data_IF_764599912898
#
_entry.id   IF_764599912898
#
_cell.length_a   1.000
_cell.length_b   1.000
_cell.length_c   1.000
_cell.angle_alpha   90.00
_cell.angle_beta   90.00
_cell.angle_gamma   90.00
#
_symmetry.space_group_name_H-M   'P 1'
#
loop_
_entity.id
_entity.type
_entity.pdbx_description
1 polymer ?
#
# COMPACT_ATOMS: atom_id res chain seq x y z
N UNK A 1 6.08 11.81 15.80
CA UNK A 1 7.24 10.70 16.04
C UNK A 1 6.32 9.41 16.41
N UNK A 2 5.94 8.25 15.61
CA UNK A 2 4.93 7.38 15.88
C UNK A 2 5.77 6.02 16.44
N UNK A 3 5.69 5.71 17.67
CA UNK A 3 5.72 4.15 18.40
C UNK A 3 4.62 3.56 18.83
N UNK A 4 4.06 2.93 18.17
CA UNK A 4 2.91 2.02 19.06
C UNK A 4 3.24 0.79 19.56
N UNK A 5 3.69 0.78 20.78
CA UNK A 5 3.64 -0.64 21.60
C UNK A 5 2.56 -1.52 21.72
N UNK A 6 2.51 -2.52 20.72
CA UNK A 6 1.81 -3.77 21.00
C UNK A 6 2.93 -5.00 20.92
N UNK A 7 2.79 -5.57 22.03
CA UNK A 7 3.90 -6.57 22.67
C UNK A 7 4.42 -7.24 21.29
N UNK A 8 5.56 -7.77 21.06
CA UNK A 8 6.24 -8.64 20.54
C UNK A 8 6.26 -9.15 19.30
N UNK A 9 5.88 -7.78 18.24
CA UNK A 9 6.71 -7.83 16.90
C UNK A 9 8.31 -6.97 17.67
N UNK A 10 8.99 -7.62 16.11
CA UNK A 10 10.18 -7.25 16.50
C UNK A 10 10.14 -5.96 15.51
N UNK A 11 10.77 -4.71 16.44
CA UNK A 11 10.94 -3.41 15.66
C UNK A 11 11.74 -3.91 14.19
N UNK A 12 11.22 -3.81 13.08
CA UNK A 12 11.45 -3.87 12.12
C UNK A 12 11.64 -2.00 11.11
N UNK A 13 12.18 -1.37 10.76
CA UNK A 13 13.04 0.14 10.79
C UNK A 13 12.41 0.67 9.25
N UNK A 14 10.39 0.92 9.83
CA UNK A 14 10.50 1.93 8.59
C UNK A 14 10.87 3.07 8.78
N UNK A 15 11.39 3.68 9.20
CA UNK A 15 12.21 4.64 9.60
C UNK A 15 13.40 5.42 8.61
N UNK A 16 14.08 4.76 7.66
CA UNK A 16 14.96 4.83 6.80
C UNK A 16 14.52 5.05 5.29
N UNK A 17 14.26 4.01 4.71
CA UNK A 17 13.24 4.20 3.36
C UNK A 17 12.11 4.83 3.48
N UNK A 18 11.25 4.64 3.65
CA UNK A 18 10.26 5.52 4.32
C UNK A 18 10.47 7.13 4.38
N UNK A 19 11.37 7.40 5.48
CA UNK A 19 11.94 8.37 5.78
C UNK A 19 12.13 9.44 4.72
N UNK A 20 13.41 8.48 4.15
CA UNK A 20 14.27 9.28 2.86
C UNK A 20 12.78 9.32 1.56
N UNK A 21 11.89 8.16 1.07
CA UNK A 21 10.66 8.33 0.27
C UNK A 21 9.77 9.91 0.84
N UNK A 22 9.96 9.73 1.99
CA UNK A 22 8.37 11.06 2.82
C UNK A 22 9.85 11.83 2.84
N UNK A 23 10.75 12.33 2.97
CA UNK A 23 11.37 13.81 2.31
C UNK A 23 11.98 14.01 1.67
N UNK A 24 11.60 13.42 0.42
CA UNK A 24 11.95 13.37 -1.16
C UNK A 24 10.69 14.37 -1.47
N UNK A 25 9.95 14.44 -0.69
CA UNK A 25 8.38 14.72 -1.41
C UNK A 25 8.45 16.16 -0.62
N UNK A 26 8.73 16.59 0.26
CA UNK A 26 9.10 17.43 0.78
C UNK A 26 9.93 18.82 0.45
N UNK A 27 11.09 18.22 -0.40
CA UNK A 27 12.05 19.22 -1.25
C UNK A 27 11.47 19.51 -2.68
N UNK A 28 10.15 19.23 -3.15
CA UNK A 28 9.43 19.32 -4.09
C UNK A 28 8.47 21.01 -3.86
N UNK A 29 9.63 21.53 -4.01
CA UNK A 29 8.77 22.90 -3.90
C UNK A 29 8.11 23.67 -5.03
N UNK A 30 8.22 22.76 -6.79
CA UNK A 30 8.01 22.69 -7.58
C UNK A 30 6.42 22.58 -8.16
N UNK A 31 5.68 21.69 -7.00
CA UNK A 31 4.20 21.03 -7.49
C UNK A 31 3.06 21.35 -6.71
N UNK A 32 2.40 22.71 -7.18
CA UNK A 32 1.03 22.95 -6.23
C UNK A 32 -0.24 22.36 -6.66
N UNK A 33 -0.08 21.23 -6.64
CA UNK A 33 -1.22 20.64 -6.85
C UNK A 33 -1.38 19.12 -6.01
N UNK A 34 -0.51 18.73 -5.44
CA UNK A 34 -0.37 17.22 -4.62
C UNK A 34 -1.40 17.41 -3.55
N UNK A 35 -0.83 18.35 -2.58
CA UNK A 35 -1.82 18.69 -1.42
C UNK A 35 -3.38 18.15 -1.68
N UNK A 36 -4.33 19.30 -2.95
CA UNK A 36 -5.50 19.25 -3.58
C UNK A 36 -5.68 17.44 -4.15
N UNK A 37 -4.31 16.97 -4.75
CA UNK A 37 -5.19 15.67 -5.07
C UNK A 37 -4.87 14.63 -4.16
N UNK A 38 -4.63 14.86 -3.03
CA UNK A 38 -4.37 14.00 -1.76
C UNK A 38 -5.72 14.52 -0.75
N UNK A 39 -6.24 15.87 -0.87
CA UNK A 39 -7.59 16.45 -0.09
C UNK A 39 -8.64 16.18 -0.66
N UNK A 40 -8.79 15.67 -2.02
CA UNK A 40 -10.21 15.57 -2.90
C UNK A 40 -10.21 13.79 -2.45
N UNK A 41 -9.74 13.01 -2.31
CA UNK A 41 -9.75 11.45 -2.02
C UNK A 41 -10.12 10.96 -1.05
N UNK A 42 -10.62 12.38 0.24
CA UNK A 42 -10.98 12.16 1.76
C UNK A 42 -11.49 10.52 1.99
N UNK A 43 -12.20 9.90 1.38
CA UNK A 43 -12.88 9.34 1.62
C UNK A 43 -12.24 7.80 1.71
N UNK A 44 -11.39 7.70 0.43
CA UNK A 44 -10.62 6.82 -0.34
C UNK A 44 -8.84 6.18 0.28
N UNK A 45 -8.39 7.45 0.81
CA UNK A 45 -7.27 8.24 1.16
C UNK A 45 -6.79 6.33 2.35
N UNK A 46 -8.28 6.22 3.32
CA UNK A 46 -7.95 5.11 3.80
C UNK A 46 -7.72 3.47 3.31
N UNK A 47 -8.36 3.44 2.05
CA UNK A 47 -8.13 2.05 1.79
C UNK A 47 -7.12 2.04 0.93
N UNK A 48 -6.10 3.00 0.06
CA UNK A 48 -5.10 3.31 -0.38
C UNK A 48 -4.10 3.04 0.62
N UNK A 49 -3.83 4.08 1.10
CA UNK A 49 -2.91 3.84 2.70
C UNK A 49 -2.99 2.20 3.21
N UNK A 50 -4.17 2.10 3.48
CA UNK A 50 -4.11 0.68 4.16
C UNK A 50 -3.52 -0.61 3.00
N UNK A 51 -4.10 -0.12 1.77
CA UNK A 51 -3.69 -1.35 0.84
C UNK A 51 -2.22 -1.05 0.37
N UNK A 52 -1.66 -0.22 0.52
CA UNK A 52 0.14 0.16 0.00
C UNK A 52 1.20 -0.32 1.29
N UNK A 53 0.25 -0.12 2.96
CA UNK A 53 0.86 -0.77 4.08
C UNK A 53 0.71 -2.25 3.71
N UNK A 54 0.12 -2.83 3.52
CA UNK A 54 0.04 -4.22 3.22
C UNK A 54 0.82 -4.64 2.21
N UNK A 55 1.23 -4.04 1.14
CA UNK A 55 2.13 -4.52 0.22
C UNK A 55 3.09 -4.34 0.93
N UNK A 56 3.50 -3.56 1.57
CA UNK A 56 5.19 -3.01 2.32
C UNK A 56 5.12 -4.57 3.10
N UNK A 57 4.31 -5.33 3.53
CA UNK A 57 4.63 -6.47 4.00
C UNK A 57 5.55 -7.63 3.58
N UNK A 58 4.88 -7.67 2.54
CA UNK A 58 5.93 -8.09 1.43
C UNK A 58 7.46 -7.75 0.74
N UNK A 59 7.85 -6.88 1.36
CA UNK A 59 9.19 -6.45 0.91
C UNK A 59 9.65 -6.21 2.60
N UNK A 60 10.80 -6.89 2.51
CA UNK A 60 12.19 -6.22 3.71
C UNK A 60 13.19 -5.65 2.65
N UNK A 61 13.70 -4.95 3.50
CA UNK A 61 14.99 -3.64 2.94
C UNK A 61 16.00 -4.00 4.22
N UNK A 62 15.73 -5.19 4.67
CA UNK A 62 17.22 -5.57 6.03
C UNK A 62 18.10 -6.54 5.56
N UNK A 63 18.46 -6.42 4.39
CA UNK A 63 19.55 -7.02 3.54
C UNK A 63 20.58 -6.43 3.30
N UNK A 64 21.90 -6.30 3.56
CA UNK A 64 22.80 -5.61 2.78
C UNK A 64 23.33 -5.93 1.61
N UNK A 65 22.34 -7.42 1.12
CA UNK A 65 23.33 -7.78 -0.52
C UNK A 65 22.32 -7.04 -1.11
N UNK A 66 22.93 -6.40 -2.52
CA UNK A 66 21.60 -6.40 -3.84
C UNK A 66 20.52 -7.41 -4.11
N UNK A 67 19.70 -7.06 -4.25
CA UNK A 67 19.46 -5.44 -4.83
C UNK A 67 18.50 -4.62 -3.39
N UNK A 68 19.22 -5.22 -2.31
CA UNK A 68 18.73 -4.63 -1.17
C UNK A 68 17.51 -4.41 -0.68
N UNK A 69 16.92 -5.40 -1.04
CA UNK A 69 15.58 -5.23 -0.83
C UNK A 69 14.88 -7.47 -1.18
N UNK A 70 14.55 -7.92 -0.52
CA UNK A 70 13.92 -9.30 -0.42
C UNK A 70 11.94 -8.88 -0.62
N UNK A 71 11.64 -9.55 -2.08
CA UNK A 71 10.02 -9.70 -1.66
C UNK A 71 9.43 -10.96 -1.69
N UNK A 72 8.80 -11.13 -0.85
CA UNK A 72 7.75 -12.29 -0.49
C UNK A 72 6.53 -12.13 -0.74
N UNK A 73 5.83 -12.66 -1.30
CA UNK A 73 4.24 -12.28 -1.91
C UNK A 73 3.38 -13.44 -0.46
N UNK A 74 3.98 -14.39 0.42
CA UNK A 74 3.17 -15.39 1.09
C UNK A 74 3.31 -13.87 3.06
N UNK A 75 3.86 -13.02 2.70
CA UNK A 75 3.53 -12.60 3.42
C UNK A 75 2.89 -11.03 3.72
N UNK A 76 1.80 -11.04 2.27
CA UNK A 76 0.39 -10.54 2.23
C UNK A 76 -0.29 -10.75 3.43
N UNK A 77 -0.99 -9.61 4.06
CA UNK A 77 -1.80 -10.05 5.23
C UNK A 77 -3.28 -11.04 4.22
N UNK A 78 -3.06 -12.25 5.36
CA UNK A 78 -4.43 -12.97 5.53
C UNK A 78 -5.55 -11.92 5.54
N UNK A 79 -7.24 -12.39 4.66
CA UNK A 79 -8.34 -11.71 5.28
C UNK A 79 -8.60 -11.18 6.73
N UNK A 80 -8.31 -12.45 7.26
CA UNK A 80 -8.55 -11.98 8.74
C UNK A 80 -7.41 -11.13 9.76
N UNK A 81 -6.31 -10.98 9.28
CA UNK A 81 -5.43 -9.88 9.58
C UNK A 81 -5.47 -8.49 8.93
N UNK A 82 -5.99 -8.43 7.77
CA UNK A 82 -6.90 -7.38 7.13
C UNK A 82 -7.72 -6.77 7.85
N UNK A 83 -9.01 -7.55 8.33
CA UNK A 83 -9.85 -6.90 8.94
C UNK A 83 -9.17 -6.80 10.40
N UNK A 84 -8.69 -7.65 11.20
CA UNK A 84 -7.94 -7.29 12.59
C UNK A 84 -7.34 -5.67 12.18
N UNK A 85 -6.83 -5.69 11.51
CA UNK A 85 -5.50 -4.61 10.83
C UNK A 85 -6.50 -3.17 11.04
N UNK A 86 -7.49 -3.05 10.17
CA UNK A 86 -8.26 -2.18 9.77
C UNK A 86 -9.21 -1.52 10.89
N UNK A 87 -10.26 -2.60 11.51
CA UNK A 87 -10.39 -2.65 13.03
C UNK A 87 -9.92 -1.74 13.77
N UNK A 88 -8.67 -1.78 14.16
CA UNK A 88 -8.07 -1.44 15.08
C UNK A 88 -7.65 0.05 14.72
N UNK A 89 -7.61 0.39 13.53
CA UNK A 89 -7.33 1.68 12.74
C UNK A 89 -8.67 2.56 13.02
N UNK A 90 -9.97 2.00 12.73
CA UNK A 90 -10.93 2.46 12.66
C UNK A 90 -11.78 2.82 13.82
N UNK A 91 -11.35 1.87 15.20
CA UNK A 91 -11.13 2.06 15.73
C UNK A 91 -10.45 2.90 16.79
N UNK A 92 -9.20 3.42 16.47
CA UNK A 92 -8.51 4.66 16.83
C UNK A 92 -9.47 5.57 16.54
N UNK A 93 -9.44 6.11 14.68
CA UNK A 93 -10.30 7.03 14.54
C UNK A 93 -11.24 7.40 14.98
N UNK A 94 -11.96 6.56 15.42
CA UNK A 94 -13.18 6.66 16.18
C UNK A 94 -13.12 6.97 17.77
N UNK A 95 -12.41 6.99 18.22
CA UNK A 95 -11.58 7.10 19.55
C UNK A 95 -11.08 8.82 19.74
N UNK A 96 -10.87 9.30 18.17
CA UNK A 96 -10.14 10.29 18.05
C UNK A 96 -11.78 11.67 17.48
N UNK A 97 -12.57 10.75 17.54
CA UNK A 97 -13.64 11.66 16.91
C UNK A 97 -13.94 11.76 15.47
N UNK A 98 -12.47 11.31 14.85
CA UNK A 98 -12.77 11.27 13.19
C UNK A 98 -13.60 11.13 12.46
N UNK A 99 -14.53 9.51 13.29
CA UNK A 99 -15.48 8.65 12.53
C UNK A 99 -16.65 8.67 13.72
N UNK A 100 -17.73 8.04 13.25
CA UNK A 100 -18.73 7.30 14.31
C UNK A 100 -18.52 6.18 14.55
N UNK A 101 -18.36 5.97 15.84
CA UNK A 101 -18.00 4.42 16.19
C UNK A 101 -18.89 3.34 16.08
N UNK A 102 -20.69 3.67 15.23
CA UNK A 102 -21.53 2.72 14.50
C UNK A 102 -21.18 2.57 13.38
N UNK A 103 -20.35 3.67 12.94
CA UNK A 103 -19.55 3.04 11.20
C UNK A 103 -18.51 2.15 11.40
N UNK A 104 -17.92 1.32 12.37
CA UNK A 104 -16.79 0.67 11.82
C UNK A 104 -16.47 -0.54 11.33
N UNK A 105 -17.77 -1.25 11.17
CA UNK A 105 -17.92 -2.21 10.44
C UNK A 105 -18.45 -2.26 8.97
N UNK A 106 -19.47 -1.36 8.72
CA UNK A 106 -19.76 -1.21 7.35
C UNK A 106 -18.21 -0.55 6.96
N UNK A 107 -17.62 0.42 7.40
CA UNK A 107 -16.37 0.79 6.55
C UNK A 107 -15.46 -0.29 6.55
N UNK A 108 -15.07 -1.37 7.68
CA UNK A 108 -14.37 -2.36 7.51
C UNK A 108 -14.71 -3.16 5.34
N UNK A 109 -15.94 -3.60 5.59
CA UNK A 109 -16.78 -4.15 4.39
C UNK A 109 -16.31 -3.58 3.09
N UNK A 110 -16.45 -1.89 3.48
CA UNK A 110 -16.25 -1.03 1.73
C UNK A 110 -14.59 -1.39 1.68
N UNK A 111 -13.59 -1.01 2.72
CA UNK A 111 -12.24 -0.91 2.80
C UNK A 111 -11.79 -2.32 2.16
N UNK A 112 -12.06 -3.47 2.62
CA UNK A 112 -11.83 -4.58 2.03
C UNK A 112 -11.90 -4.96 0.49
N UNK A 113 -13.00 -4.50 -0.27
CA UNK A 113 -13.41 -4.45 -0.87
C UNK A 113 -12.41 -3.74 -1.90
N UNK A 114 -12.19 -2.45 -1.92
CA UNK A 114 -11.16 -1.51 -2.16
C UNK A 114 -9.61 -2.17 -2.35
N UNK A 115 -9.32 -2.95 -1.12
CA UNK A 115 -8.20 -3.83 -1.07
C UNK A 115 -7.12 -3.87 -2.37
N UNK A 116 -7.71 -5.47 -2.81
CA UNK A 116 -7.43 -5.32 -4.12
C UNK A 116 -6.56 -4.36 -5.44
N UNK A 117 -8.12 -3.71 -5.30
CA UNK A 117 -7.95 -2.47 -6.32
C UNK A 117 -6.75 -1.32 -6.14
N UNK A 118 -6.60 -1.26 -4.80
CA UNK A 118 -5.91 -0.43 -3.90
C UNK A 118 -4.45 -0.71 -4.27
N UNK A 119 -3.79 -2.09 -3.94
CA UNK A 119 -3.12 -2.99 -3.61
C UNK A 119 -2.23 -2.71 -4.71
N UNK A 120 -2.90 -3.08 -6.26
CA UNK A 120 -2.81 -2.49 -7.85
C UNK A 120 -1.99 -1.25 -8.13
N UNK A 121 -2.86 -0.71 -7.36
CA UNK A 121 -2.76 0.65 -7.63
C UNK A 121 -1.64 1.26 -7.39
N UNK A 122 -1.06 1.01 -5.87
CA UNK A 122 0.45 1.25 -5.40
C UNK A 122 1.80 0.53 -5.72
N UNK A 123 1.05 -0.76 -6.35
CA UNK A 123 2.34 -1.37 -7.20
C UNK A 123 2.73 -0.14 -8.27
N UNK A 124 1.84 -0.20 -9.15
CA UNK A 124 1.73 1.07 -10.37
C UNK A 124 2.38 1.99 -10.03
N UNK A 125 1.75 2.56 -9.30
CA UNK A 125 2.35 4.04 -8.75
C UNK A 125 4.12 3.60 -8.20
N UNK A 126 4.18 2.86 -7.56
CA UNK A 126 5.79 2.57 -6.65
C UNK A 126 6.96 2.38 -7.81
N UNK A 127 6.49 1.18 -9.12
CA UNK A 127 6.92 1.10 -9.89
C UNK A 127 7.48 2.10 -10.94
N UNK A 128 6.62 3.48 -11.17
CA UNK A 128 6.68 4.40 -11.88
C UNK A 128 7.41 4.61 -11.68
N UNK A 129 7.70 5.31 -10.27
CA UNK A 129 8.01 6.22 -8.97
C UNK A 129 9.83 6.17 -8.95
N UNK A 130 9.96 4.45 -8.99
CA UNK A 130 10.98 3.60 -8.65
C UNK A 130 11.99 3.85 -9.94
N UNK A 131 11.18 3.82 -11.64
CA UNK A 131 11.71 3.52 -12.52
C UNK A 131 12.13 5.06 -12.91
N UNK A 132 11.47 6.44 -12.81
CA UNK A 132 11.85 7.71 -13.11
C UNK A 132 13.13 7.72 -11.94
N UNK A 133 13.17 7.36 -10.79
CA UNK A 133 14.37 7.52 -9.93
C UNK A 133 15.73 6.76 -10.37
N UNK A 134 15.43 5.68 -11.59
CA UNK A 134 16.42 4.77 -11.78
C UNK A 134 17.32 5.94 -12.20
N UNK A 135 16.95 6.81 -12.86
CA UNK A 135 17.61 7.73 -13.87
C UNK A 135 18.35 8.96 -13.14
N UNK A 136 17.73 9.28 -12.31
CA UNK A 136 17.78 10.69 -11.32
C UNK A 136 18.10 10.33 -10.04
N UNK A 137 18.45 9.41 -8.95
CA UNK A 137 19.17 9.07 -8.00
C UNK A 137 20.36 8.73 -7.98
N UNK A 138 21.06 8.94 -7.07
CA UNK A 138 23.34 8.91 -6.59
C UNK A 138 22.43 7.76 -5.77
N UNK A 139 21.78 7.53 -5.05
CA UNK A 139 21.36 6.02 -3.97
C UNK A 139 21.95 5.63 -4.20
N UNK A 140 22.33 4.20 -3.21
CA UNK A 140 23.11 2.73 -3.62
C UNK A 140 21.92 2.30 -3.42
N UNK A 141 20.41 2.27 -3.91
CA UNK A 141 19.67 1.35 -4.18
C UNK A 141 18.87 0.87 -5.42
N UNK A 142 18.79 -0.35 -5.73
CA UNK A 142 18.21 -1.15 -6.72
C UNK A 142 17.41 -0.58 -7.57
N UNK A 143 17.17 0.83 -7.38
CA UNK A 143 15.88 1.40 -8.40
C UNK A 143 15.33 0.81 -9.43
N UNK A 144 15.49 -0.12 -10.84
CA UNK A 144 15.29 -0.42 -11.42
C UNK A 144 15.07 -1.67 -11.78
N UNK A 145 15.85 -2.53 -10.54
CA UNK A 145 14.88 -3.99 -10.12
C UNK A 145 13.78 -3.97 -8.95
N UNK A 146 13.43 -2.81 -8.33
CA UNK A 146 12.39 -2.45 -7.27
C UNK A 146 11.09 -2.45 -8.18
N UNK A 147 11.56 -1.13 -9.14
CA UNK A 147 10.52 -0.92 -10.22
C UNK A 147 10.07 -1.67 -10.79
N UNK A 148 10.90 -3.42 -11.32
CA UNK A 148 10.33 -4.06 -11.97
C UNK A 148 9.76 -5.20 -11.44
N UNK A 149 9.86 -5.45 -10.31
CA UNK A 149 9.08 -6.38 -9.20
C UNK A 149 8.19 -5.89 -8.66
N UNK A 150 7.97 -4.48 -8.22
CA UNK A 150 6.97 -3.92 -8.60
C UNK A 150 5.47 -4.02 -9.69
N UNK A 151 6.04 -3.77 -10.39
CA UNK A 151 5.41 -4.36 -12.10
C UNK A 151 5.04 -5.35 -12.20
N UNK A 152 5.97 -6.30 -11.94
CA UNK A 152 5.18 -7.56 -12.11
C UNK A 152 4.45 -8.13 -11.04
N UNK A 153 4.43 -7.99 -9.84
CA UNK A 153 3.58 -7.96 -8.70
C UNK A 153 2.17 -7.38 -8.90
N UNK A 154 1.79 -5.97 -10.00
CA UNK A 154 0.91 -5.30 -10.25
C UNK A 154 0.22 -5.92 -11.65
N UNK A 155 1.54 -6.74 -12.63
CA UNK A 155 0.83 -7.61 -13.48
C UNK A 155 -0.15 -9.03 -13.17
N UNK A 156 0.81 -9.55 -12.01
CA UNK A 156 -0.21 -10.73 -11.69
C UNK A 156 -1.12 -10.37 -11.43
N UNK A 157 -1.27 -9.31 -10.43
CA UNK A 157 -3.06 -9.18 -9.79
C UNK A 157 -4.01 -8.51 -10.32
N UNK A 158 -3.09 -8.23 -11.57
CA UNK A 158 -4.54 -7.56 -12.57
C UNK A 158 -5.01 -8.75 -13.20
N UNK A 159 -3.75 -9.95 -13.45
CA UNK A 159 -4.29 -11.02 -14.40
C UNK A 159 -5.28 -11.96 -13.46
N UNK A 160 -5.15 -12.12 -12.60
CA UNK A 160 -6.17 -12.59 -11.87
C UNK A 160 -7.58 -11.90 -11.74
N UNK A 161 -7.27 -10.66 -11.42
CA UNK A 161 -8.23 -9.95 -11.52
C UNK A 161 -9.52 -10.10 -12.14
N UNK A 162 -8.75 -9.61 -13.48
CA UNK A 162 -9.57 -9.87 -15.13
C UNK A 162 -10.31 -11.05 -15.06
N UNK A 163 -9.30 -12.23 -14.91
CA UNK A 163 -9.70 -13.61 -15.20
C UNK A 163 -10.85 -13.98 -14.09
N UNK A 164 -11.11 -13.59 -12.85
CA UNK A 164 -12.67 -13.42 -11.98
C UNK A 164 -13.29 -13.02 -12.96
N UNK A 165 -13.44 -11.27 -13.37
CA UNK A 165 -14.57 -10.67 -13.81
C UNK A 165 -14.82 -11.65 -14.86
N UNK A 166 -14.24 -11.88 -15.89
CA UNK A 166 -14.55 -12.59 -17.37
C UNK A 166 -15.61 -13.80 -17.02
N UNK A 167 -15.08 -14.58 -15.97
CA UNK A 167 -15.74 -15.79 -15.30
C UNK A 167 -17.28 -15.33 -14.25
N UNK A 168 -17.24 -14.01 -13.86
CA UNK A 168 -18.52 -13.42 -13.34
C UNK A 168 -19.69 -12.96 -14.10
N UNK A 169 -18.87 -12.94 -15.68
CA UNK A 169 -19.63 -12.54 -16.80
C UNK A 169 -20.46 -13.32 -17.41
N UNK A 170 -19.71 -14.49 -17.50
CA UNK A 170 -20.03 -15.26 -18.61
C UNK A 170 -21.61 -15.98 -17.69
N UNK A 171 -21.24 -16.11 -16.32
CA UNK A 171 -22.36 -16.39 -15.42
C UNK A 171 -23.76 -15.58 -15.18
N UNK A 172 -23.82 -14.69 -15.75
CA UNK A 172 -24.46 -13.66 -16.15
C UNK A 172 -25.63 -13.57 -17.61
N UNK A 173 -25.18 -14.16 -18.36
CA UNK A 173 -25.73 -14.18 -19.78
C UNK A 173 -26.31 -15.59 -20.12
N UNK A 174 -26.75 -16.36 -18.92
CA UNK A 174 -27.66 -17.29 -19.13
C UNK A 174 -28.72 -17.65 -17.86
N UNK A 175 -30.18 -16.68 -17.96
CA UNK A 175 -31.02 -16.45 -17.40
C UNK A 175 -31.77 -15.26 -18.08
#
# INVERSE_FOLDING_TARGET
MWIIRSGDMRNVPVTKAVSICMRLPLNFQGAYSWPHVLSTLTRHVGGFDLANQFAEWCFDYGTDEYPYFVYNSEKFPSEEEQISYIRAYLDQLAREGAILSTSVEDEIEVILQDIELFTMAAHLFWSLFCWKMSFRSSLDFAYAEYARTRLNVFSDIKKKYLNRAMHNGDSASDH
#
